data_IF_200406132749
#
_entry.id   IF_200406132749
#
_cell.length_a   1.000
_cell.length_b   1.000
_cell.length_c   1.000
_cell.angle_alpha   90.00
_cell.angle_beta   90.00
_cell.angle_gamma   90.00
#
_symmetry.space_group_name_H-M   'P 1'
#
loop_
_entity.id
_entity.type
_entity.pdbx_description
1 polymer ?
#
# COMPACT_ATOMS: atom_id res chain seq x y z
N UNK A 1 27.99 -47.28 -25.50
CA UNK A 1 27.10 -46.61 -24.03
C UNK A 1 25.13 -46.74 -24.25
N UNK A 2 25.11 -48.54 -23.82
CA UNK A 2 24.16 -48.77 -23.64
C UNK A 2 23.88 -49.86 -22.77
N UNK A 3 23.59 -49.24 -21.38
CA UNK A 3 23.49 -50.75 -20.34
C UNK A 3 21.77 -50.35 -20.36
N UNK A 4 20.86 -51.63 -20.53
CA UNK A 4 19.53 -52.52 -20.23
C UNK A 4 20.00 -52.79 -19.38
N UNK A 5 18.55 -52.84 -18.45
CA UNK A 5 18.01 -53.75 -17.60
C UNK A 5 18.65 -54.77 -16.39
N UNK A 6 18.17 -54.59 -15.01
CA UNK A 6 17.74 -56.23 -14.80
C UNK A 6 16.45 -55.52 -13.97
N UNK A 7 15.28 -56.07 -13.91
CA UNK A 7 14.16 -56.36 -12.92
C UNK A 7 14.21 -57.18 -12.28
N UNK A 8 14.15 -56.65 -11.05
CA UNK A 8 14.07 -58.00 -10.07
C UNK A 8 13.24 -57.75 -9.03
N UNK A 9 11.70 -58.94 -9.43
CA UNK A 9 10.72 -58.82 -8.96
C UNK A 9 10.54 -59.87 -7.29
N UNK A 10 10.49 -59.41 -6.06
CA UNK A 10 10.02 -59.84 -4.85
C UNK A 10 9.17 -60.35 -4.73
N UNK A 11 8.08 -60.97 -4.75
CA UNK A 11 6.96 -61.16 -4.00
C UNK A 11 6.98 -61.32 -2.69
N UNK A 12 6.99 -60.68 -1.57
CA UNK A 12 5.95 -61.67 -0.25
C UNK A 12 4.62 -60.68 -0.24
N UNK A 13 3.55 -62.00 0.15
CA UNK A 13 2.57 -61.56 0.80
C UNK A 13 2.77 -61.98 2.54
N UNK A 14 2.26 -60.95 3.19
CA UNK A 14 1.90 -61.55 4.48
C UNK A 14 0.88 -60.32 5.03
N UNK A 15 -0.48 -61.25 5.50
CA UNK A 15 -1.50 -60.51 5.84
C UNK A 15 -1.03 -60.19 7.39
N UNK A 16 -1.51 -59.20 8.33
CA UNK A 16 -1.21 -58.58 9.55
C UNK A 16 -2.54 -58.21 9.67
N UNK A 17 -3.38 -58.06 10.74
CA UNK A 17 -4.05 -57.39 11.26
C UNK A 17 -4.76 -56.20 11.69
N UNK A 18 -5.64 -55.67 11.11
CA UNK A 18 -6.35 -54.52 11.44
C UNK A 18 -5.81 -54.11 12.78
N UNK A 19 -5.36 -52.80 13.27
CA UNK A 19 -5.62 -52.01 14.54
C UNK A 19 -5.20 -50.32 14.11
N UNK A 20 -6.79 -49.76 14.63
CA UNK A 20 -6.55 -48.13 14.32
C UNK A 20 -5.74 -47.68 15.30
N UNK A 21 -4.67 -46.94 14.32
CA UNK A 21 -4.46 -45.41 14.71
C UNK A 21 -4.49 -44.48 14.03
N UNK A 22 -5.25 -42.97 14.67
CA UNK A 22 -5.61 -42.21 13.94
C UNK A 22 -5.09 -41.69 12.71
N UNK A 23 -5.31 -41.39 12.11
CA UNK A 23 -4.69 -40.76 10.63
C UNK A 23 -4.84 -39.03 11.46
N UNK A 24 -3.83 -38.56 12.01
CA UNK A 24 -3.34 -37.48 12.11
C UNK A 24 -3.05 -36.57 10.54
N UNK A 25 -4.37 -36.02 10.33
CA UNK A 25 -4.50 -35.39 9.11
C UNK A 25 -3.47 -34.07 9.32
N UNK A 26 -2.45 -34.48 8.65
CA UNK A 26 -1.80 -32.63 8.19
C UNK A 26 -2.59 -31.54 7.86
N UNK A 27 -2.91 -30.85 8.67
CA UNK A 27 -3.37 -29.71 7.93
C UNK A 27 -2.19 -29.10 7.54
N UNK A 28 -2.66 -28.55 6.11
CA UNK A 28 -1.68 -27.83 5.42
C UNK A 28 -2.40 -26.39 5.78
N UNK A 29 -1.76 -25.49 5.88
CA UNK A 29 -2.46 -23.38 6.14
C UNK A 29 -2.41 -23.42 4.96
N UNK A 30 -4.21 -23.34 4.97
CA UNK A 30 -4.61 -22.64 3.56
C UNK A 30 -4.37 -21.64 3.60
N UNK A 31 -3.85 -20.60 2.40
CA UNK A 31 -3.59 -19.38 2.63
C UNK A 31 -5.02 -18.61 2.79
N UNK A 32 -4.68 -17.50 3.88
CA UNK A 32 -6.40 -17.09 4.09
C UNK A 32 -6.66 -15.75 2.88
N UNK A 33 -7.39 -16.33 2.39
CA UNK A 33 -7.65 -15.30 0.90
C UNK A 33 -8.91 -14.34 1.55
N UNK A 34 -7.93 -13.05 1.96
CA UNK A 34 -8.74 -12.18 2.60
C UNK A 34 -10.38 -12.09 1.69
N UNK A 35 -10.98 -12.06 1.54
CA UNK A 35 -12.55 -11.25 1.00
C UNK A 35 -11.90 -10.04 0.73
N UNK A 36 -11.84 -9.22 -0.63
CA UNK A 36 -12.15 -7.86 -0.86
C UNK A 36 -13.35 -6.73 -0.05
N UNK A 37 -12.49 -5.93 1.16
CA UNK A 37 -13.92 -5.41 2.04
C UNK A 37 -14.70 -4.06 1.25
N UNK A 38 -15.25 -4.10 1.52
CA UNK A 38 -16.44 -2.68 0.88
C UNK A 38 -15.82 -1.42 1.60
N UNK A 39 -15.75 0.22 0.95
CA UNK A 39 -15.13 0.79 1.63
C UNK A 39 -15.40 1.53 2.23
N UNK A 40 -16.94 1.24 3.07
CA UNK A 40 -17.10 1.24 4.34
C UNK A 40 -16.72 0.79 5.63
N UNK A 41 -16.32 -1.02 5.29
CA UNK A 41 -15.80 -1.38 6.40
C UNK A 41 -14.24 -1.22 6.50
N UNK A 42 -13.63 -0.54 4.90
CA UNK A 42 -12.17 -0.11 5.25
C UNK A 42 -12.10 1.23 6.13
N UNK A 43 -13.20 1.99 6.20
CA UNK A 43 -13.00 3.36 6.89
C UNK A 43 -13.11 3.08 7.90
N UNK A 44 -14.06 2.02 8.56
CA UNK A 44 -14.10 1.36 10.25
C UNK A 44 -13.14 0.89 10.70
N UNK A 45 -11.91 0.55 9.52
CA UNK A 45 -10.86 -0.42 10.36
C UNK A 45 -9.95 0.27 10.18
N UNK A 46 -9.68 1.27 9.27
CA UNK A 46 -8.74 2.75 9.54
C UNK A 46 -9.21 3.20 10.70
N UNK A 47 -10.61 3.69 10.80
CA UNK A 47 -10.76 4.43 12.10
C UNK A 47 -10.20 3.49 13.33
N UNK A 48 -10.88 2.53 13.54
CA UNK A 48 -10.24 1.75 14.98
C UNK A 48 -8.72 1.66 14.92
N UNK A 49 -7.85 1.36 13.62
CA UNK A 49 -6.45 0.64 14.30
C UNK A 49 -5.86 2.60 14.43
N UNK A 50 -6.65 3.30 13.86
CA UNK A 50 -6.07 4.81 14.03
C UNK A 50 -6.62 5.50 15.65
N UNK A 51 -7.69 4.97 15.88
CA UNK A 51 -7.74 5.65 16.98
C UNK A 51 -6.71 4.04 18.26
N UNK A 52 -6.59 3.51 18.13
CA UNK A 52 -5.46 2.43 18.77
C UNK A 52 -4.03 3.05 18.57
N UNK A 53 -3.94 3.91 17.86
CA UNK A 53 -2.41 4.18 17.62
C UNK A 53 -1.70 3.37 16.68
N UNK A 54 -2.40 2.37 16.15
CA UNK A 54 -1.96 0.92 15.37
C UNK A 54 -1.18 1.15 14.57
N UNK A 55 0.10 0.07 14.32
CA UNK A 55 0.43 0.39 12.96
C UNK A 55 0.03 -0.88 11.68
N UNK A 56 -1.19 -1.21 12.39
CA UNK A 56 -2.06 -2.62 11.69
C UNK A 56 -1.53 -3.76 11.76
N UNK A 57 -1.87 -4.85 10.89
CA UNK A 57 -1.95 -5.98 11.36
C UNK A 57 -0.44 -6.69 10.82
N UNK A 58 0.52 -6.00 9.81
CA UNK A 58 1.87 -6.13 9.41
C UNK A 58 3.04 -5.07 10.19
N UNK A 59 2.49 -4.59 11.09
CA UNK A 59 3.33 -3.79 11.64
C UNK A 59 4.00 -2.51 10.79
N UNK A 60 3.56 -2.12 9.85
CA UNK A 60 3.96 -1.52 8.90
C UNK A 60 3.35 -0.24 8.10
N UNK A 61 1.96 -0.20 8.45
CA UNK A 61 1.13 0.89 8.50
C UNK A 61 0.29 0.37 6.71
N UNK A 62 0.25 -0.73 6.86
CA UNK A 62 -0.62 -0.75 5.55
C UNK A 62 -1.47 -2.12 5.42
N UNK A 63 -2.53 -2.92 4.30
CA UNK A 63 -2.66 -4.02 4.56
C UNK A 63 -3.16 -4.17 2.70
N UNK A 64 -3.08 -5.73 2.40
CA UNK A 64 -3.78 -5.85 1.37
C UNK A 64 -5.54 -6.27 1.52
N UNK A 65 -5.75 -5.49 0.58
CA UNK A 65 -7.81 -5.68 0.25
C UNK A 65 -8.20 -6.36 -0.60
N UNK A 66 -6.96 -6.98 -1.70
CA UNK A 66 -7.48 -8.15 -3.01
C UNK A 66 -7.24 -7.11 -4.26
N UNK A 67 -8.01 -7.23 -4.90
CA UNK A 67 -7.35 -6.49 -6.34
C UNK A 67 -8.46 -5.10 -6.51
N UNK A 68 -7.57 -4.53 -7.12
CA UNK A 68 -7.74 -3.45 -7.46
C UNK A 68 -9.46 -2.88 -8.11
N UNK A 69 -10.16 -1.90 -7.76
CA UNK A 69 -11.69 -1.63 -7.81
C UNK A 69 -11.99 -0.41 -8.96
N UNK A 70 -12.27 -0.92 -10.40
CA UNK A 70 -11.89 -0.39 -11.74
C UNK A 70 -12.54 0.63 -11.85
N UNK A 71 -13.39 1.08 -11.46
CA UNK A 71 -14.17 1.98 -11.31
C UNK A 71 -14.10 3.34 -12.14
N UNK A 72 -12.52 4.29 -11.45
CA UNK A 72 -12.44 5.28 -12.27
C UNK A 72 -11.59 5.38 -13.44
N UNK A 73 -10.50 4.41 -13.91
CA UNK A 73 -10.01 4.26 -14.39
C UNK A 73 -9.85 4.46 -15.66
N UNK A 74 -10.60 4.37 -16.89
CA UNK A 74 -10.76 4.36 -18.23
C UNK A 74 -10.88 5.40 -18.55
N UNK A 75 -11.03 6.91 -17.96
CA UNK A 75 -11.30 7.78 -18.95
C UNK A 75 -9.64 8.75 -18.97
N UNK A 76 -8.38 8.22 -18.33
CA UNK A 76 -7.39 9.13 -18.21
C UNK A 76 -6.78 8.22 -19.93
N UNK A 77 -5.69 9.25 -20.49
CA UNK A 77 -5.18 8.54 -21.59
C UNK A 77 -3.63 8.74 -20.81
N UNK A 78 -3.07 7.79 -21.66
CA UNK A 78 -1.43 7.44 -21.43
C UNK A 78 -1.24 8.43 -20.93
N UNK A 79 -0.03 8.33 -19.48
CA UNK A 79 0.84 9.52 -19.02
C UNK A 79 0.13 10.76 -18.48
N UNK A 80 -1.33 10.75 -18.81
CA UNK A 80 -2.14 11.98 -17.57
C UNK A 80 -2.48 11.15 -16.47
N UNK A 81 -2.77 12.31 -15.54
CA UNK A 81 -2.74 11.93 -14.34
C UNK A 81 -4.24 13.46 -13.96
N UNK A 82 -4.68 13.40 -13.00
CA UNK A 82 -5.99 13.78 -12.25
C UNK A 82 -5.97 14.17 -10.73
N UNK A 83 -6.02 15.38 -10.39
CA UNK A 83 -5.72 15.51 -8.76
C UNK A 83 -7.25 16.38 -8.74
N UNK A 84 -8.16 15.67 -7.23
CA UNK A 84 -9.20 16.29 -7.11
C UNK A 84 -8.99 16.63 -5.63
N UNK A 85 -10.49 17.72 -5.91
CA UNK A 85 -10.72 18.12 -3.92
C UNK A 85 -12.12 17.39 -3.90
N UNK A 86 -12.55 17.44 -2.80
CA UNK A 86 -13.51 17.18 -2.43
C UNK A 86 -14.67 18.97 -2.24
N UNK A 87 -15.68 18.17 -1.66
CA UNK A 87 -16.59 19.53 -1.28
C UNK A 87 -16.15 20.14 -0.34
N UNK A 88 -15.40 20.02 1.00
CA UNK A 88 -14.98 20.42 1.82
C UNK A 88 -13.30 21.23 1.96
N UNK A 89 -12.94 20.58 0.31
CA UNK A 89 -11.66 21.39 -0.29
C UNK A 89 -10.60 20.40 0.65
N UNK A 90 -10.75 19.58 0.91
CA UNK A 90 -9.52 18.27 1.41
C UNK A 90 -9.40 17.24 0.01
N UNK A 91 -8.16 17.17 0.15
CA UNK A 91 -7.45 16.24 -0.96
C UNK A 91 -8.79 14.79 -1.34
N UNK A 92 -8.75 14.94 -2.61
CA UNK A 92 -9.86 13.98 -3.06
C UNK A 92 -8.52 12.78 -3.83
N UNK A 93 -9.34 12.10 -4.73
CA UNK A 93 -9.25 10.80 -5.75
C UNK A 93 -8.24 11.37 -6.53
N UNK A 94 -6.63 11.06 -6.16
CA UNK A 94 -5.72 11.37 -7.04
C UNK A 94 -5.44 10.03 -8.15
N UNK A 95 -5.56 10.08 -9.57
CA UNK A 95 -4.88 9.05 -10.53
C UNK A 95 -4.23 9.25 -11.76
N UNK A 96 -3.58 8.40 -12.37
CA UNK A 96 -2.67 8.76 -13.37
C UNK A 96 -2.72 7.43 -13.75
N UNK A 97 -2.72 7.21 -15.14
CA UNK A 97 -2.29 6.41 -16.06
C UNK A 97 -0.90 6.00 -16.75
N UNK A 98 0.02 6.06 -15.51
CA UNK A 98 1.70 6.19 -15.44
C UNK A 98 2.02 4.74 -16.46
N UNK A 99 3.52 5.47 -17.21
CA UNK A 99 4.43 4.90 -18.14
C UNK A 99 5.79 4.53 -17.96
N UNK A 100 6.12 3.95 -17.77
CA UNK A 100 7.75 3.26 -17.78
C UNK A 100 8.38 5.20 -18.04
N UNK A 101 8.00 5.60 -19.28
CA UNK A 101 9.06 7.29 -19.53
C UNK A 101 8.82 7.99 -18.27
N UNK A 102 7.74 8.09 -17.46
CA UNK A 102 7.75 8.79 -16.53
C UNK A 102 8.44 8.26 -15.16
N UNK A 103 8.15 7.15 -14.91
CA UNK A 103 9.00 6.25 -14.13
C UNK A 103 10.73 6.69 -14.22
N UNK A 104 11.42 6.62 -15.20
CA UNK A 104 12.87 6.42 -15.70
C UNK A 104 12.96 8.44 -15.57
N UNK A 105 12.24 9.17 -15.95
CA UNK A 105 12.48 10.30 -15.76
C UNK A 105 12.67 11.04 -14.82
N UNK A 106 11.85 10.20 -13.62
CA UNK A 106 11.84 10.84 -11.85
C UNK A 106 12.89 9.97 -11.66
N UNK A 107 13.62 9.39 -12.13
CA UNK A 107 14.80 8.63 -11.31
C UNK A 107 15.97 9.56 -10.83
N UNK A 108 16.70 9.71 -9.93
CA UNK A 108 17.95 9.84 -9.78
C UNK A 108 18.16 11.39 -8.79
N UNK A 109 17.20 12.30 -8.59
CA UNK A 109 16.90 13.35 -7.82
C UNK A 109 15.34 14.09 -8.21
N UNK A 110 14.91 13.95 -6.50
CA UNK A 110 13.75 14.93 -6.30
C UNK A 110 13.17 15.89 -7.09
N UNK A 111 12.12 15.57 -7.83
CA UNK A 111 11.59 16.76 -8.97
C UNK A 111 11.05 18.04 -9.11
N UNK A 112 10.54 18.11 -7.98
CA UNK A 112 10.13 19.41 -7.04
C UNK A 112 9.94 19.46 -5.59
N UNK A 113 9.12 20.85 -5.09
CA UNK A 113 9.00 21.24 -3.86
C UNK A 113 7.66 20.36 -3.24
N UNK A 114 7.40 19.89 -2.55
CA UNK A 114 6.31 19.36 -1.94
C UNK A 114 5.25 20.64 -1.41
N UNK A 115 4.41 20.42 -1.56
CA UNK A 115 2.97 21.52 -0.99
C UNK A 115 2.25 21.40 0.18
N UNK A 116 2.14 22.30 0.93
CA UNK A 116 1.46 22.03 1.81
C UNK A 116 -0.29 21.37 1.29
N UNK A 117 -0.41 20.06 1.79
CA UNK A 117 -2.03 20.10 1.22
C UNK A 117 -3.04 20.49 2.07
N UNK A 118 -4.39 21.21 1.76
CA UNK A 118 -5.60 21.60 2.27
C UNK A 118 -5.26 20.92 4.01
N UNK A 119 -5.77 21.84 5.31
CA UNK A 119 -5.51 21.73 6.53
C UNK A 119 -4.20 21.73 6.83
N UNK A 120 -3.24 21.68 6.25
CA UNK A 120 -2.02 21.42 6.96
C UNK A 120 -1.48 22.22 8.22
N UNK A 121 -1.39 20.93 9.42
CA UNK A 121 -1.47 21.68 10.65
C UNK A 121 -0.35 21.89 10.88
N UNK A 122 -0.07 22.71 12.48
CA UNK A 122 1.22 22.97 12.52
C UNK A 122 1.72 21.80 13.39
N UNK A 123 3.06 21.74 12.61
CA UNK A 123 3.48 20.34 12.44
C UNK A 123 4.76 20.43 13.70
N UNK A 124 4.88 19.32 14.90
CA UNK A 124 5.74 19.11 15.63
C UNK A 124 6.69 17.78 15.61
N UNK A 125 8.05 18.18 15.91
CA UNK A 125 9.14 16.72 15.99
C UNK A 125 8.61 15.68 17.18
N UNK A 126 8.39 15.03 16.95
CA UNK A 126 8.31 13.46 17.86
C UNK A 126 9.39 12.54 17.88
N UNK A 127 8.87 11.55 18.48
CA UNK A 127 9.94 9.93 18.75
C UNK A 127 9.23 9.18 18.52
N UNK A 128 8.76 8.56 17.20
CA UNK A 128 8.18 7.24 17.52
C UNK A 128 8.73 6.14 17.66
N UNK A 129 8.46 5.51 18.61
CA UNK A 129 9.34 3.68 19.09
C UNK A 129 8.25 3.23 17.79
N UNK A 130 8.88 2.57 16.94
CA UNK A 130 8.20 1.48 16.08
C UNK A 130 8.40 -0.29 16.49
N UNK A 131 7.25 -0.62 16.80
CA UNK A 131 7.53 -2.06 17.32
C UNK A 131 7.87 -2.93 16.33
N UNK A 132 7.48 -3.36 15.09
CA UNK A 132 8.31 -3.95 13.89
C UNK A 132 9.69 -3.72 13.88
N UNK A 133 10.38 -2.98 14.44
CA UNK A 133 12.01 -2.88 13.94
C UNK A 133 12.82 -2.65 15.34
N UNK A 134 11.92 -2.53 16.53
CA UNK A 134 12.78 -1.87 17.73
C UNK A 134 13.32 -0.51 17.54
N UNK A 135 13.36 0.34 16.33
CA UNK A 135 13.71 1.52 16.07
C UNK A 135 12.94 2.85 16.49
N UNK A 136 13.90 4.06 17.31
CA UNK A 136 12.97 4.95 17.55
C UNK A 136 13.16 6.11 16.04
N UNK A 137 11.96 6.87 15.44
CA UNK A 137 12.13 8.11 14.54
C UNK A 137 12.15 9.04 15.32
N UNK A 138 12.97 10.38 15.07
CA UNK A 138 13.38 10.92 15.76
C UNK A 138 12.78 12.78 14.76
N UNK A 139 12.10 12.70 14.53
CA UNK A 139 11.53 13.81 13.45
C UNK A 139 9.96 14.98 13.32
N UNK A 140 9.75 15.28 12.37
CA UNK A 140 8.48 15.56 11.64
C UNK A 140 7.40 14.70 12.24
N UNK A 141 6.38 14.99 12.75
CA UNK A 141 4.92 14.12 12.81
C UNK A 141 4.44 13.71 11.52
N UNK A 142 4.36 14.57 10.89
CA UNK A 142 3.82 14.91 9.61
C UNK A 142 4.60 14.91 8.19
N UNK A 143 4.38 14.48 7.08
CA UNK A 143 5.05 14.49 5.53
C UNK A 143 4.12 15.13 5.35
N UNK A 144 4.28 15.91 3.85
CA UNK A 144 3.18 16.31 2.73
C UNK A 144 3.56 14.76 2.23
N UNK A 145 2.53 14.21 2.19
CA UNK A 145 2.77 12.59 1.71
C UNK A 145 1.92 12.66 0.68
N UNK A 146 2.88 12.39 -0.73
CA UNK A 146 2.05 12.49 -1.66
C UNK A 146 1.14 11.18 -1.93
N UNK A 147 -0.16 11.46 -3.16
CA UNK A 147 -0.98 10.54 -3.31
C UNK A 147 -0.40 9.74 -4.25
N UNK A 148 0.35 10.12 -5.36
CA UNK A 148 1.15 9.83 -6.28
C UNK A 148 2.63 10.48 -6.55
N UNK A 149 3.40 9.37 -5.84
CA UNK A 149 4.73 9.89 -5.80
C UNK A 149 5.36 10.07 -6.86
N UNK A 150 6.88 11.55 -6.30
CA UNK A 150 7.61 11.48 -7.46
C UNK A 150 8.63 10.59 -7.78
N UNK A 151 8.57 9.59 -7.71
CA UNK A 151 9.39 8.31 -7.83
C UNK A 151 8.39 7.68 -9.56
N UNK A 152 7.08 7.94 -9.24
CA UNK A 152 5.90 7.37 -10.16
C UNK A 152 5.58 8.59 -11.34
N UNK A 153 5.84 9.83 -11.12
CA UNK A 153 5.12 11.02 -11.69
C UNK A 153 6.08 12.01 -12.10
N UNK A 154 7.29 12.14 -11.28
CA UNK A 154 8.25 13.34 -11.39
C UNK A 154 7.44 14.67 -11.39
N UNK A 155 8.07 15.48 -11.87
CA UNK A 155 7.44 16.92 -11.47
C UNK A 155 5.55 16.78 -11.62
N UNK A 156 5.26 16.23 -12.19
CA UNK A 156 3.53 15.55 -12.49
C UNK A 156 3.17 15.97 -10.85
N UNK A 157 3.68 15.31 -10.09
CA UNK A 157 3.32 14.92 -8.82
C UNK A 157 3.41 16.33 -7.70
N UNK A 158 3.71 17.10 -8.36
CA UNK A 158 3.82 18.62 -7.92
C UNK A 158 2.83 19.56 -7.86
N UNK A 159 2.50 19.33 -9.32
CA UNK A 159 1.49 20.79 -9.88
C UNK A 159 0.48 21.03 -9.25
N UNK A 160 0.02 20.10 -8.31
CA UNK A 160 -1.17 20.86 -7.12
C UNK A 160 -1.04 20.23 -5.62
N UNK A 161 -1.51 20.92 -4.62
CA UNK A 161 -1.91 20.75 -3.46
C UNK A 161 -2.61 19.36 -3.24
N UNK A 162 -3.47 19.03 -4.12
CA UNK A 162 -4.56 18.05 -4.00
C UNK A 162 -3.83 16.36 -4.34
N UNK A 163 -2.61 16.58 -4.82
CA UNK A 163 -1.58 15.38 -4.93
C UNK A 163 -0.85 14.97 -3.22
N UNK A 164 -1.49 15.90 -2.12
CA UNK A 164 -0.58 15.49 -0.56
C UNK A 164 -1.72 15.41 0.23
N UNK A 165 -1.74 15.16 0.98
CA UNK A 165 -2.43 14.55 2.57
C UNK A 165 -1.67 14.80 3.27
N UNK A 166 -2.04 15.30 4.74
CA UNK A 166 -1.21 15.20 6.05
C UNK A 166 -1.17 13.66 6.40
N UNK A 167 -0.08 13.12 6.02
CA UNK A 167 0.45 11.65 6.58
C UNK A 167 1.44 11.65 7.60
N UNK A 168 1.32 10.59 8.30
CA UNK A 168 2.00 10.70 9.51
C UNK A 168 3.74 10.20 8.84
N UNK A 169 4.83 10.63 9.44
CA UNK A 169 5.60 9.86 9.41
C UNK A 169 5.74 8.27 8.88
N UNK A 170 5.48 7.20 9.30
CA UNK A 170 4.62 5.97 8.99
C UNK A 170 4.16 5.91 8.48
N UNK A 171 3.19 6.26 8.09
CA UNK A 171 1.85 6.19 6.71
C UNK A 171 2.55 6.65 5.71
N UNK A 172 3.82 7.47 5.56
CA UNK A 172 4.25 7.66 3.68
C UNK A 172 5.26 6.68 3.68
N UNK A 173 6.26 6.12 4.59
CA UNK A 173 7.43 5.48 4.55
C UNK A 173 7.22 4.07 5.39
N UNK A 174 6.38 3.58 6.31
CA UNK A 174 6.15 2.73 7.24
C UNK A 174 7.18 2.57 8.43
N UNK A 175 7.69 1.66 9.40
CA UNK A 175 8.45 1.52 10.34
C UNK A 175 9.66 0.67 9.92
N UNK A 176 10.13 0.42 9.10
CA UNK A 176 11.05 -0.30 8.24
C UNK A 176 11.82 0.45 6.88
N UNK A 177 10.80 1.47 5.98
CA UNK A 177 11.33 2.14 5.16
C UNK A 177 10.33 2.07 3.76
N UNK A 178 9.41 0.42 3.86
CA UNK A 178 9.28 -0.06 3.18
C UNK A 178 7.46 -0.29 3.02
N UNK A 179 7.13 0.28 3.89
CA UNK A 179 5.65 0.61 4.37
C UNK A 179 4.58 1.55 3.96
N UNK A 180 3.56 1.70 4.95
CA UNK A 180 3.05 3.01 4.02
C UNK A 180 2.87 3.01 2.75
N UNK A 181 2.45 4.01 2.61
CA UNK A 181 2.71 4.66 0.93
C UNK A 181 3.58 4.04 0.36
N UNK A 182 4.63 3.57 0.99
CA UNK A 182 5.99 3.58 0.23
C UNK A 182 5.43 1.85 -0.64
N UNK A 183 4.77 1.31 0.10
CA UNK A 183 4.79 -0.41 -0.32
C UNK A 183 3.81 -0.30 -1.73
N UNK A 184 2.86 0.63 -1.87
CA UNK A 184 1.97 0.86 -2.76
C UNK A 184 2.68 1.32 -4.08
N UNK A 185 3.77 2.15 -3.69
CA UNK A 185 4.32 2.81 -4.93
C UNK A 185 5.86 1.41 -5.13
N UNK A 186 6.60 1.30 -4.42
CA UNK A 186 6.97 -0.57 -4.94
C UNK A 186 6.14 -1.61 -5.88
N UNK A 187 4.87 -1.44 -5.76
CA UNK A 187 4.31 -2.35 -6.97
C UNK A 187 4.81 -2.12 -8.21
N UNK A 188 4.60 -0.73 -8.70
CA UNK A 188 4.35 0.21 -9.01
C UNK A 188 6.02 0.01 -10.24
N UNK A 189 7.10 0.61 -9.16
CA UNK A 189 8.65 0.62 -9.30
C UNK A 189 9.06 -1.02 -9.60
N UNK A 190 8.66 -1.84 -8.69
CA UNK A 190 9.38 -3.12 -9.16
C UNK A 190 8.62 -3.64 -10.43
N UNK A 191 7.58 -3.46 -10.90
CA UNK A 191 7.09 -3.81 -11.99
C UNK A 191 7.65 -3.53 -13.32
N UNK A 192 8.30 -2.17 -12.95
CA UNK A 192 9.08 -1.20 -14.08
C UNK A 192 10.37 -1.66 -14.27
N UNK A 193 11.03 -2.00 -12.98
CA UNK A 193 12.39 -2.70 -12.98
C UNK A 193 12.50 -3.88 -13.66
N UNK A 194 11.15 -4.52 -13.26
CA UNK A 194 11.23 -6.02 -13.95
C UNK A 194 10.99 -6.28 -15.53
N UNK A 195 10.23 -4.64 -16.15
CA UNK A 195 9.78 -5.11 -17.30
C UNK A 195 10.13 -3.47 -17.93
N UNK A 196 11.88 -3.32 -17.99
CA UNK A 196 12.14 -1.99 -18.71
C UNK A 196 11.91 -1.69 -20.22
N UNK A 197 11.44 -0.79 -20.24
CA UNK A 197 11.25 -0.02 -22.04
C UNK A 197 9.71 -0.81 -22.07
N UNK A 198 9.10 -1.10 -20.96
CA UNK A 198 7.77 -1.66 -21.72
C UNK A 198 6.98 -0.60 -22.15
N UNK A 199 5.66 -0.79 -22.75
CA UNK A 199 5.08 0.05 -23.04
C UNK A 199 3.32 -0.12 -22.16
N UNK A 200 3.69 -0.89 -21.11
CA UNK A 200 2.18 -1.31 -20.66
C UNK A 200 2.24 0.22 -19.98
N UNK A 201 1.34 0.51 -19.80
CA UNK A 201 0.64 1.80 -18.48
C UNK A 201 -0.08 1.07 -17.02
N UNK A 202 0.41 1.23 -15.98
CA UNK A 202 -0.08 1.39 -14.87
C UNK A 202 -0.87 2.32 -14.53
N UNK A 203 -1.89 2.23 -14.47
CA UNK A 203 -3.25 2.55 -13.51
C UNK A 203 -3.53 2.87 -12.27
N UNK A 204 -2.82 3.91 -11.40
CA UNK A 204 -2.48 4.15 -9.79
C UNK A 204 -3.30 5.25 -9.60
N UNK A 205 -4.49 4.93 -8.45
CA UNK A 205 -5.32 5.41 -7.86
C UNK A 205 -4.89 5.46 -6.36
N UNK A 206 -4.98 6.78 -5.80
CA UNK A 206 -5.37 6.99 -4.23
C UNK A 206 -6.10 7.97 -3.64
N UNK A 207 -7.12 6.84 -2.67
CA UNK A 207 -8.10 7.72 -2.40
C UNK A 207 -8.16 7.95 -1.19
N UNK A 208 -7.85 8.99 -0.32
CA UNK A 208 -7.77 9.32 1.22
C UNK A 208 -9.33 8.82 1.54
N UNK A 209 -9.24 8.87 2.60
CA UNK A 209 -10.32 7.92 3.59
C UNK A 209 -10.33 8.87 4.93
N UNK A 210 -11.43 9.99 4.66
CA UNK A 210 -12.11 10.64 6.16
C UNK A 210 -13.07 10.02 6.61
N UNK A 211 -13.14 10.21 8.46
CA UNK A 211 -14.51 9.77 8.93
C UNK A 211 -15.23 11.33 8.74
N UNK A 212 -16.10 11.18 8.64
CA UNK A 212 -17.14 12.53 8.51
C UNK A 212 -16.91 13.97 7.97
N UNK A 213 -15.96 14.66 9.26
CA UNK A 213 -15.89 16.03 8.62
C UNK A 213 -14.12 15.84 9.14
N UNK A 214 -13.93 15.42 9.11
CA UNK A 214 -12.24 15.40 9.82
C UNK A 214 -11.34 15.73 8.15
N UNK A 215 -10.56 17.00 8.81
CA UNK A 215 -9.27 17.21 7.43
C UNK A 215 -8.22 16.36 7.57
N UNK A 216 -7.78 15.80 8.21
CA UNK A 216 -6.53 14.82 8.03
C UNK A 216 -7.59 13.28 7.29
N UNK A 217 -7.35 12.77 6.73
CA UNK A 217 -7.59 11.54 6.40
C UNK A 217 -7.19 10.27 7.44
N UNK A 218 -7.87 9.05 7.83
CA UNK A 218 -7.70 8.12 8.67
C UNK A 218 -6.83 6.92 7.52
N UNK A 219 -6.39 7.33 6.50
CA UNK A 219 -5.94 6.51 5.87
C UNK A 219 -5.86 6.82 4.41
N UNK A 220 -5.63 5.63 3.40
CA UNK A 220 -5.72 6.09 2.16
C UNK A 220 -5.91 4.66 1.66
N UNK A 221 -6.59 3.96 0.60
CA UNK A 221 -6.73 3.01 -0.22
C UNK A 221 -6.34 3.74 -1.45
N UNK A 222 -5.11 2.40 -2.30
CA UNK A 222 -4.66 2.48 -3.12
C UNK A 222 -4.40 1.24 -4.36
N UNK A 223 -5.23 1.55 -5.03
CA UNK A 223 -5.62 0.66 -6.56
C UNK A 223 -4.75 0.95 -7.58
N UNK A 224 -3.89 -0.34 -7.79
CA UNK A 224 -2.80 -0.55 -8.59
C UNK A 224 -2.98 -1.71 -9.81
N UNK A 225 -2.78 -1.23 -11.55
CA UNK A 225 -3.69 -2.05 -11.82
C UNK A 225 -2.68 -1.97 -13.39
N UNK A 226 -1.73 -2.76 -13.67
CA UNK A 226 -1.09 -2.86 -15.05
C UNK A 226 -1.95 -3.04 -16.27
N UNK A 227 -1.78 -2.15 -17.59
CA UNK A 227 -2.41 -3.16 -18.63
C UNK A 227 -2.35 -4.30 -18.92
N UNK A 228 -1.71 -4.85 -18.95
CA UNK A 228 -0.73 -6.46 -19.15
C UNK A 228 -1.62 -7.43 -18.38
N UNK A 229 -2.17 -6.70 -17.24
CA UNK A 229 -2.84 -7.73 -16.03
C UNK A 229 -2.48 -8.47 -14.81
N UNK A 230 -0.60 -7.86 -15.00
CA UNK A 230 0.43 -9.17 -14.15
C UNK A 230 0.31 -8.39 -12.87
N UNK A 231 -0.48 -7.05 -12.77
CA UNK A 231 -0.11 -6.04 -11.45
C UNK A 231 -2.30 -5.64 -11.27
N UNK A 232 -2.58 -6.39 -10.31
CA UNK A 232 -4.28 -5.97 -9.68
C UNK A 232 -4.10 -5.74 -8.35
N UNK A 233 -3.85 -4.75 -7.71
CA UNK A 233 -3.90 -5.19 -6.09
C UNK A 233 -4.49 -3.54 -5.35
N UNK A 234 -5.22 -4.08 -4.60
CA UNK A 234 -6.30 -2.73 -4.02
C UNK A 234 -5.04 -2.84 -2.56
N UNK A 235 -4.61 -1.52 -1.96
CA UNK A 235 -3.66 -1.86 -0.81
C UNK A 235 -4.36 -0.49 0.02
N UNK A 236 -4.52 -0.86 1.07
CA UNK A 236 -4.99 0.20 2.06
C UNK A 236 -3.66 0.86 3.41
N UNK A 237 -3.47 1.84 3.32
CA UNK A 237 -2.57 2.49 3.81
C UNK A 237 -2.74 3.27 5.18
N UNK A 238 -2.54 3.03 6.55
CA UNK A 238 -2.85 3.53 7.47
C UNK A 238 -2.27 4.99 8.13
N UNK A 239 -2.88 5.77 8.08
CA UNK A 239 -2.27 7.04 8.77
C UNK A 239 -2.10 7.03 10.40
N UNK A 240 -1.88 6.57 10.77
CA UNK A 240 -1.38 6.64 12.37
C UNK A 240 0.13 6.60 12.68
N UNK A 241 0.65 6.77 13.95
CA UNK A 241 2.17 6.30 14.57
C UNK A 241 1.83 6.06 15.92
N UNK A 242 2.39 4.81 16.15
CA UNK A 242 2.49 3.90 17.48
C UNK A 242 2.74 5.27 18.77
N UNK A 243 1.99 4.91 19.75
CA UNK A 243 1.77 5.90 20.99
C UNK A 243 1.52 7.38 20.99
N UNK A 244 1.13 7.67 19.50
CA UNK A 244 0.56 9.01 19.17
C UNK A 244 -0.67 9.34 18.88
N UNK A 245 -1.46 10.19 19.72
CA UNK A 245 -3.43 10.37 19.59
C UNK A 245 -2.93 11.40 18.37
N UNK A 246 -3.43 11.24 17.62
CA UNK A 246 -4.01 12.24 16.18
C UNK A 246 -5.17 13.02 16.54
N UNK A 247 -5.71 14.11 16.74
CA UNK A 247 -7.00 14.70 16.41
C UNK A 247 -7.13 15.00 14.89
N UNK A 248 -7.95 14.00 14.20
CA UNK A 248 -7.84 13.73 12.77
C UNK A 248 -8.75 15.56 12.25
N UNK A 249 -9.72 15.83 13.16
CA UNK A 249 -10.39 16.95 12.57
C UNK A 249 -9.90 18.43 12.98
N UNK A 250 -8.36 17.87 13.23
CA UNK A 250 -7.17 19.67 13.40
C UNK A 250 -6.04 18.69 12.86
N UNK A 251 -5.46 18.05 12.86
CA UNK A 251 -4.32 17.47 12.49
C UNK A 251 -2.99 17.69 13.90
N UNK A 252 -3.66 18.43 15.21
CA UNK A 252 -3.26 18.07 16.27
C UNK A 252 -2.61 16.23 16.93
N UNK A 253 -1.32 16.72 17.25
CA UNK A 253 -0.80 15.20 17.53
C UNK A 253 -0.63 15.28 19.15
N UNK A 254 -1.13 14.59 20.16
CA UNK A 254 -0.06 14.39 21.17
C UNK A 254 0.74 13.40 21.70
#
# INVERSE_FOLDING_TARGET
>A
MKYKTKVLLITTTLLGALTLAGCSQLEIPTSNSTVPQTDAAIEQKLVDYTNRQSSGPNKNYYWENGKAKASNFLALKKGKYKFTSDKNGRSSVASAKLTYAQYLASKGSRQGSPLDPPFWPKNKKVAISFNLTGRVYHGYMYNRSHSIADSLLGKGSYTSKYNFTTGTRSQNVGADQNGGMRAAEEVAENYWKMNPHSSTTIQYQTTPVYHGSETVPRGSVVDIKSSDGKVNKEIVVINSAESHKINYKTGAAK
#
